data_IF_335695581866
#
_entry.id   IF_335695581866
#
_cell.length_a   1.000
_cell.length_b   1.000
_cell.length_c   1.000
_cell.angle_alpha   90.00
_cell.angle_beta   90.00
_cell.angle_gamma   90.00
#
_symmetry.space_group_name_H-M   'P 1'
#
loop_
_entity.id
_entity.type
_entity.pdbx_description
1 polymer ?
#
# COMPACT_ATOMS: atom_id res chain seq x y z
N UNK A 1 -4.28 -12.86 -24.47
CA UNK A 1 -4.07 -11.20 -25.10
C UNK A 1 -5.42 -11.31 -24.99
N UNK A 2 -6.25 -10.43 -23.91
CA UNK A 2 -5.74 -8.85 -23.60
C UNK A 2 -6.41 -8.94 -22.46
N UNK A 3 -6.14 -8.78 -21.09
CA UNK A 3 -6.45 -8.39 -19.75
C UNK A 3 -5.32 -7.18 -18.91
N UNK A 4 -4.49 -6.73 -19.86
CA UNK A 4 -2.94 -6.31 -19.01
C UNK A 4 -3.17 -4.66 -19.52
N UNK A 5 -4.16 -3.94 -20.27
CA UNK A 5 -3.60 -2.91 -20.76
C UNK A 5 -4.37 -1.77 -19.77
N UNK A 6 -5.01 -2.45 -18.68
CA UNK A 6 -5.62 -1.24 -17.87
C UNK A 6 -4.45 -0.37 -16.87
N UNK A 7 -3.25 -1.26 -16.38
CA UNK A 7 -2.39 -0.64 -15.24
C UNK A 7 -1.72 0.66 -16.38
N UNK A 8 -1.39 0.83 -17.40
CA UNK A 8 -0.54 1.43 -18.19
C UNK A 8 -1.39 3.36 -18.18
N UNK A 9 -2.62 3.49 -18.14
CA UNK A 9 -3.02 4.80 -18.24
C UNK A 9 -3.29 5.59 -16.71
N UNK A 10 -3.33 5.18 -15.57
CA UNK A 10 -3.06 6.09 -14.72
C UNK A 10 -2.27 6.32 -13.84
N UNK A 11 -0.82 6.63 -14.71
CA UNK A 11 0.65 6.84 -14.33
C UNK A 11 0.98 8.21 -14.18
N UNK A 12 0.18 8.94 -15.04
CA UNK A 12 0.91 10.41 -15.43
C UNK A 12 -0.32 11.23 -14.83
N UNK A 13 -1.20 11.01 -14.13
CA UNK A 13 -2.63 12.50 -13.79
C UNK A 13 -1.98 12.74 -11.78
N UNK A 14 -1.44 11.93 -11.21
CA UNK A 14 -1.72 12.47 -10.05
C UNK A 14 0.05 12.12 -9.19
N UNK A 15 0.87 13.42 -9.58
CA UNK A 15 2.10 14.03 -8.97
C UNK A 15 2.55 13.98 -7.61
N UNK A 16 2.64 12.63 -7.59
CA UNK A 16 3.75 12.34 -5.95
C UNK A 16 4.37 12.47 -6.46
N UNK A 17 5.59 13.52 -6.56
CA UNK A 17 7.08 13.55 -6.20
C UNK A 17 7.35 13.68 -5.27
N UNK A 18 7.55 12.29 -4.07
CA UNK A 18 8.72 12.12 -3.08
C UNK A 18 9.36 10.94 -3.77
N UNK A 19 10.82 11.33 -3.32
CA UNK A 19 11.47 10.53 -3.90
C UNK A 19 11.70 9.24 -3.08
N UNK A 20 10.98 8.06 -3.70
CA UNK A 20 10.14 7.02 -3.74
C UNK A 20 11.70 6.02 -3.54
N UNK A 21 12.35 6.02 -4.32
CA UNK A 21 13.53 4.93 -4.73
C UNK A 21 13.91 4.37 -3.12
N UNK A 22 13.89 4.86 -2.10
CA UNK A 22 14.80 4.52 -0.91
C UNK A 22 13.43 4.13 0.21
N UNK A 23 12.55 4.68 0.43
CA UNK A 23 11.60 4.32 1.27
C UNK A 23 10.92 3.07 1.53
N UNK A 24 10.96 2.17 2.80
CA UNK A 24 10.59 1.49 2.69
C UNK A 24 8.61 1.18 2.91
N UNK A 25 8.54 0.35 1.28
CA UNK A 25 6.73 0.08 1.83
C UNK A 25 5.73 0.61 3.04
N UNK A 26 6.36 -0.03 4.30
CA UNK A 26 5.98 0.36 5.28
C UNK A 26 5.70 1.78 6.21
N UNK A 27 6.88 2.33 5.49
CA UNK A 27 7.09 3.49 6.13
C UNK A 27 6.17 4.81 5.09
N UNK A 28 6.19 4.17 4.16
CA UNK A 28 4.37 5.06 3.24
C UNK A 28 3.50 4.79 3.83
N UNK A 29 2.84 3.23 4.17
CA UNK A 29 1.68 3.44 4.57
C UNK A 29 1.74 3.83 6.12
N UNK A 30 2.94 3.90 7.11
CA UNK A 30 2.75 4.86 8.47
C UNK A 30 2.08 6.35 7.65
N UNK A 31 2.98 6.30 6.92
CA UNK A 31 2.75 8.31 6.32
C UNK A 31 1.42 8.47 5.90
N UNK A 32 0.80 7.37 4.93
CA UNK A 32 -0.71 7.82 4.92
C UNK A 32 -1.78 7.52 5.84
N UNK A 33 -1.45 6.62 6.60
CA UNK A 33 -1.94 6.21 8.07
C UNK A 33 -2.77 7.59 8.83
N UNK A 34 -0.81 8.30 8.91
CA UNK A 34 -0.78 9.90 9.47
C UNK A 34 -1.28 10.55 8.62
N UNK A 35 -1.53 11.11 7.45
CA UNK A 35 -1.73 12.39 6.62
C UNK A 35 -3.31 11.86 6.48
N UNK A 36 -4.10 10.58 6.75
CA UNK A 36 -5.29 10.57 6.83
C UNK A 36 -6.38 10.26 8.39
N UNK A 37 -5.57 10.38 9.16
CA UNK A 37 -6.11 9.88 10.32
C UNK A 37 -6.41 9.07 10.77
N UNK A 38 -5.69 8.02 9.72
CA UNK A 38 -6.47 6.35 10.13
C UNK A 38 -5.21 5.90 11.09
N UNK A 39 -5.88 4.54 11.50
CA UNK A 39 -5.65 3.80 12.83
C UNK A 39 -4.63 2.72 11.84
N UNK A 40 -3.71 1.78 12.32
CA UNK A 40 -3.60 0.55 12.02
C UNK A 40 -4.79 -0.37 12.56
N UNK A 41 -5.66 -0.28 12.85
CA UNK A 41 -6.93 -0.98 13.25
C UNK A 41 -7.95 -0.29 12.03
N UNK A 42 -7.72 0.12 11.36
CA UNK A 42 -8.55 0.22 10.21
C UNK A 42 -7.75 -0.41 9.13
N UNK A 43 -6.55 -0.93 8.82
CA UNK A 43 -6.23 -1.85 8.11
C UNK A 43 -6.45 -2.98 8.22
N UNK A 44 -6.92 -3.24 9.44
CA UNK A 44 -7.88 -4.99 8.83
C UNK A 44 -8.34 -5.36 8.03
N UNK A 45 -9.35 -4.61 7.38
CA UNK A 45 -9.76 -5.49 6.30
C UNK A 45 -9.23 -5.36 5.06
N UNK A 46 -8.02 -4.60 4.96
CA UNK A 46 -7.31 -4.97 3.66
C UNK A 46 -6.43 -6.18 4.26
N UNK A 47 -5.24 -6.14 5.30
CA UNK A 47 -4.47 -7.10 5.87
C UNK A 47 -5.06 -7.98 6.82
N UNK A 48 -6.15 -8.45 7.23
CA UNK A 48 -5.98 -9.39 8.01
C UNK A 48 -6.54 -9.06 9.50
N UNK A 49 -5.99 -9.49 10.20
CA UNK A 49 -6.49 -9.43 12.27
C UNK A 49 -5.12 -8.61 12.76
N UNK A 50 -6.02 -7.85 13.65
CA UNK A 50 -5.42 -7.14 14.07
C UNK A 50 -3.51 -7.69 14.49
N UNK A 51 -2.84 -8.67 14.69
CA UNK A 51 -1.78 -9.17 14.95
C UNK A 51 -0.88 -8.84 13.68
N UNK A 52 -1.64 -9.78 12.53
CA UNK A 52 -1.24 -9.54 10.85
C UNK A 52 -1.29 -7.99 10.61
N UNK A 53 -2.06 -7.45 11.27
CA UNK A 53 -1.30 -5.52 10.61
C UNK A 53 0.22 -5.51 11.18
N UNK A 54 0.19 -5.57 12.57
CA UNK A 54 0.83 -4.94 13.57
C UNK A 54 2.61 -5.84 13.48
N UNK A 55 2.13 -7.25 13.06
CA UNK A 55 3.48 -7.86 12.57
C UNK A 55 4.01 -7.13 10.90
N UNK A 56 3.65 -6.86 10.00
CA UNK A 56 3.34 -5.96 8.79
C UNK A 56 4.15 -4.48 9.04
N UNK A 57 3.39 -3.80 10.14
CA UNK A 57 3.99 -2.52 10.21
C UNK A 57 5.44 -2.56 10.97
N UNK A 58 5.45 -3.80 11.54
CA UNK A 58 6.46 -4.24 12.57
C UNK A 58 7.75 -4.85 11.60
N UNK A 59 7.35 -4.77 10.49
CA UNK A 59 8.36 -5.12 9.34
C UNK A 59 8.88 -6.75 9.48
N UNK A 60 7.78 -7.31 10.61
CA UNK A 60 8.15 -9.26 10.97
C UNK A 60 7.26 -9.85 10.11
N UNK A 61 6.88 -9.80 8.93
CA UNK A 61 6.47 -10.36 7.86
C UNK A 61 6.10 -9.30 6.87
N UNK A 62 6.33 -9.74 5.66
CA UNK A 62 6.28 -9.16 4.12
C UNK A 62 4.68 -9.06 3.56
N UNK A 63 4.32 -8.15 2.86
CA UNK A 63 3.48 -8.14 2.55
C UNK A 63 2.81 -8.87 1.16
N UNK A 64 1.80 -9.67 0.89
CA UNK A 64 1.54 -10.65 -0.29
C UNK A 64 0.93 -9.90 -1.20
N UNK A 65 1.05 -9.76 -2.46
CA UNK A 65 0.31 -9.58 -3.59
C UNK A 65 -1.12 -8.92 -3.56
N UNK A 66 -1.51 -10.17 -2.58
CA UNK A 66 -3.04 -10.17 -2.49
C UNK A 66 -3.50 -9.33 -1.40
N UNK A 67 -2.97 -8.73 -0.29
CA UNK A 67 -2.66 -7.50 0.61
C UNK A 67 -2.04 -5.97 0.27
N UNK A 68 -1.14 -6.33 -0.92
CA UNK A 68 -0.86 -5.17 -2.14
C UNK A 68 -2.19 -4.28 -2.85
N UNK A 69 -3.21 -5.71 -3.32
CA UNK A 69 -4.27 -5.05 -3.86
C UNK A 69 -5.38 -4.69 -3.47
N UNK A 70 -5.63 -5.51 -2.39
CA UNK A 70 -6.46 -4.98 -0.72
C UNK A 70 -6.49 -3.73 -0.47
N UNK A 71 -5.02 -2.95 0.08
CA UNK A 71 -4.49 -1.90 0.08
C UNK A 71 -5.06 -0.71 -1.34
N UNK A 72 -4.67 -1.43 -2.29
CA UNK A 72 -5.37 -0.59 -3.57
C UNK A 72 -6.41 -0.40 -3.22
N UNK A 73 -7.34 -1.59 -3.55
CA UNK A 73 -8.81 -1.48 -3.78
C UNK A 73 -9.81 -0.74 -2.55
N UNK A 74 -9.45 -0.82 -1.10
CA UNK A 74 -9.72 -0.22 -0.41
C UNK A 74 -9.29 1.26 0.49
N UNK A 75 -7.86 1.61 0.11
CA UNK A 75 -7.64 2.59 0.48
C UNK A 75 -6.84 3.71 -0.66
N UNK A 76 -6.96 3.11 -2.09
CA UNK A 76 -6.28 3.95 -3.24
C UNK A 76 -4.85 3.90 -2.90
N UNK A 77 -4.09 3.03 -2.43
CA UNK A 77 -2.95 3.16 -2.34
C UNK A 77 -2.14 2.51 -3.66
N UNK A 78 -1.62 3.32 -4.50
CA UNK A 78 -0.65 3.17 -5.54
C UNK A 78 0.38 1.77 -5.42
N UNK A 79 -0.07 0.24 -6.38
CA UNK A 79 0.78 -1.02 -6.00
C UNK A 79 2.28 -0.24 -5.89
N UNK A 80 2.59 0.12 -6.61
CA UNK A 80 4.01 0.94 -7.21
C UNK A 80 4.79 1.42 -5.74
N UNK A 81 4.02 1.92 -4.87
CA UNK A 81 4.73 2.21 -3.95
C UNK A 81 4.69 1.36 -2.54
N UNK A 82 4.38 0.30 -3.16
CA UNK A 82 4.12 -1.04 -1.99
C UNK A 82 4.73 -2.16 -2.52
N UNK A 83 5.24 -2.13 -4.04
CA UNK A 83 6.47 -2.89 -4.02
C UNK A 83 8.17 -2.44 -4.11
N UNK A 84 8.67 -3.33 -4.13
CA UNK A 84 10.11 -2.99 -4.04
C UNK A 84 10.58 -4.16 -5.01
#
# INVERSE_FOLDING_TARGET
EVMSVLVEKYEEEKGYKLDFDKSDPIDWLKYFLEENGLQQKDLIPALGPSSRVSEIMNKKRPLSLKQIKNLNRQFGIPVQLLIK
#
